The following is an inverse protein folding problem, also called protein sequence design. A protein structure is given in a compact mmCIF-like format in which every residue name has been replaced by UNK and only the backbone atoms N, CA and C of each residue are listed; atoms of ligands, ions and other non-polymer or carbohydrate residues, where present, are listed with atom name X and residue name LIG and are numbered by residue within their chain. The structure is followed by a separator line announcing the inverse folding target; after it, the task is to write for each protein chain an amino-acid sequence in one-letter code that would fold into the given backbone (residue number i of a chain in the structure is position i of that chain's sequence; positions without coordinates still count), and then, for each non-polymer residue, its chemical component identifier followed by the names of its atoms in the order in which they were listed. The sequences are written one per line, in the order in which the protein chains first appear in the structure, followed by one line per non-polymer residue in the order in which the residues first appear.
data_IF_358284218992
#
_entry.id   IF_358284218992
#
_cell.length_a   1.000
_cell.length_b   1.000
_cell.length_c   1.000
_cell.angle_alpha   90.00
_cell.angle_beta   90.00
_cell.angle_gamma   90.00
#
_symmetry.space_group_name_H-M   'P 1'
#
loop_
_entity.id
_entity.type
_entity.pdbx_description
1 polymer ?
#
# COMPACT_ATOMS: atom_id res chain seq x y z
N UNK A 1 18.83 -29.30 0.58
CA UNK A 1 18.97 -27.99 -0.80
C UNK A 1 18.40 -26.98 -0.05
N UNK A 2 19.48 -25.60 -0.21
CA UNK A 2 19.29 -24.08 0.26
C UNK A 2 18.51 -23.94 -0.94
N UNK A 3 17.38 -23.63 -1.29
CA UNK A 3 16.83 -22.66 -2.14
C UNK A 3 17.30 -21.41 -1.87
N UNK A 4 17.60 -20.24 -3.28
CA UNK A 4 17.81 -19.04 -3.27
C UNK A 4 17.44 -18.56 -4.17
N UNK A 5 17.26 -17.33 -4.11
CA UNK A 5 16.75 -16.45 -4.93
C UNK A 5 17.69 -16.04 -6.47
N UNK A 6 17.25 -15.68 -7.48
CA UNK A 6 18.54 -14.89 -8.72
C UNK A 6 18.25 -13.57 -7.78
N UNK A 7 18.96 -12.97 -7.75
CA UNK A 7 18.87 -11.20 -7.40
C UNK A 7 19.62 -10.51 -8.65
N UNK A 8 19.82 -10.98 -9.43
CA UNK A 8 20.37 -10.52 -11.02
C UNK A 8 19.22 -10.38 -11.78
N UNK A 9 18.24 -11.34 -11.84
CA UNK A 9 16.70 -11.63 -12.44
C UNK A 9 16.08 -10.26 -11.70
N UNK A 10 15.80 -10.48 -10.32
CA UNK A 10 15.16 -9.62 -9.67
C UNK A 10 15.61 -7.91 -9.94
N UNK A 11 16.62 -7.80 -9.83
CA UNK A 11 16.72 -6.70 -10.49
C UNK A 11 16.91 -6.23 -11.67
N UNK A 12 17.05 -6.62 -12.81
CA UNK A 12 16.39 -6.55 -13.97
C UNK A 12 14.99 -6.23 -14.18
N UNK A 13 14.08 -6.93 -13.52
CA UNK A 13 12.80 -7.09 -13.82
C UNK A 13 12.44 -5.91 -13.08
N UNK A 14 13.25 -5.27 -11.87
CA UNK A 14 12.76 -4.12 -11.39
C UNK A 14 13.03 -2.84 -12.30
N UNK A 15 14.48 -2.72 -13.09
CA UNK A 15 15.02 -1.55 -13.91
C UNK A 15 13.72 -2.17 -15.18
N UNK A 16 13.34 -3.34 -15.69
CA UNK A 16 12.18 -3.29 -17.00
C UNK A 16 10.98 -2.88 -16.43
N UNK A 17 10.71 -2.90 -15.09
CA UNK A 17 9.30 -2.05 -14.65
C UNK A 17 9.11 -0.68 -14.38
N UNK A 18 10.41 -0.46 -14.22
CA UNK A 18 11.08 1.46 -13.75
C UNK A 18 11.03 1.98 -15.34
N UNK A 19 10.83 1.08 -16.37
CA UNK A 19 10.77 1.67 -18.11
C UNK A 19 9.31 1.97 -18.12
N UNK A 20 8.16 1.94 -17.63
CA UNK A 20 6.98 1.83 -17.64
C UNK A 20 6.76 3.21 -16.63
N UNK A 21 6.60 4.33 -17.49
CA UNK A 21 5.96 5.96 -16.62
C UNK A 21 7.14 6.02 -16.01
N UNK A 22 8.01 6.34 -16.37
CA UNK A 22 9.04 7.12 -16.07
C UNK A 22 9.34 8.03 -16.01
N UNK A 23 9.71 8.69 -14.58
CA UNK A 23 9.71 10.27 -13.96
C UNK A 23 11.21 11.20 -14.49
N UNK A 24 11.03 12.31 -14.79
CA UNK A 24 12.04 12.86 -15.19
C UNK A 24 12.98 13.26 -13.72
N UNK A 25 12.66 12.56 -12.70
CA UNK A 25 14.45 12.53 -11.62
C UNK A 25 14.23 11.42 -11.66
N UNK A 26 14.16 10.88 -12.56
CA UNK A 26 14.78 9.21 -12.76
C UNK A 26 13.86 8.11 -11.94
N UNK A 27 13.17 8.42 -11.17
CA UNK A 27 11.59 7.48 -10.71
C UNK A 27 10.53 7.37 -11.55
N UNK A 28 9.48 7.02 -10.49
CA UNK A 28 8.82 5.81 -11.21
C UNK A 28 7.14 7.15 -11.43
N UNK A 29 6.36 7.18 -11.99
CA UNK A 29 4.81 7.85 -12.11
C UNK A 29 4.19 7.41 -12.80
N UNK A 30 3.85 6.08 -12.16
CA UNK A 30 2.25 5.08 -12.33
C UNK A 30 1.60 4.95 -12.03
N UNK A 31 1.06 6.25 -11.78
CA UNK A 31 -1.01 6.68 -10.89
C UNK A 31 -1.62 5.33 -11.17
N UNK A 32 -2.58 5.13 -10.26
CA UNK A 32 -3.11 3.94 -10.36
C UNK A 32 -4.41 4.03 -11.28
N UNK A 33 -4.72 3.05 -12.17
CA UNK A 33 -5.52 2.52 -13.07
C UNK A 33 -5.31 3.64 -14.29
N UNK A 34 -3.99 4.49 -14.91
CA UNK A 34 -3.62 4.84 -15.64
C UNK A 34 -2.92 4.16 -16.76
N UNK A 35 -2.99 4.57 -18.17
CA UNK A 35 -2.59 3.63 -19.13
C UNK A 35 -1.09 3.08 -18.61
N UNK A 36 -0.09 3.93 -18.03
CA UNK A 36 0.99 3.35 -17.47
C UNK A 36 0.76 2.23 -15.93
N UNK A 37 0.00 2.40 -15.13
CA UNK A 37 -0.20 1.63 -14.50
C UNK A 37 -0.87 -0.17 -14.99
N UNK A 38 -1.72 0.34 -15.83
CA UNK A 38 -2.10 -0.95 -16.89
C UNK A 38 -1.28 -1.81 -17.61
N UNK A 39 -0.11 -1.05 -18.04
CA UNK A 39 1.07 -1.48 -18.54
C UNK A 39 1.84 -2.37 -17.93
N UNK A 40 2.27 -1.55 -16.91
CA UNK A 40 2.76 -2.40 -15.46
C UNK A 40 2.27 -3.76 -14.89
N UNK A 41 0.86 -3.59 -15.06
CA UNK A 41 0.06 -4.93 -14.52
C UNK A 41 0.16 -5.96 -15.69
N UNK A 42 0.44 -5.23 -16.91
CA UNK A 42 0.29 -6.37 -18.21
C UNK A 42 1.52 -6.96 -18.07
N UNK A 43 2.55 -6.60 -17.92
CA UNK A 43 3.96 -6.95 -17.78
C UNK A 43 4.11 -7.90 -17.02
N UNK A 44 4.06 -7.32 -15.54
CA UNK A 44 3.41 -8.37 -14.85
C UNK A 44 2.80 -9.82 -15.00
N UNK A 45 2.09 -9.62 -15.55
CA UNK A 45 0.93 -10.95 -16.03
C UNK A 45 1.71 -11.85 -16.90
N UNK A 46 2.02 -11.31 -17.98
CA UNK A 46 3.32 -11.81 -19.09
C UNK A 46 4.18 -12.23 -18.27
N UNK A 47 4.58 -12.16 -17.52
CA UNK A 47 6.31 -12.53 -16.95
C UNK A 47 5.33 -13.85 -15.27
N UNK A 48 4.09 -13.93 -14.75
CA UNK A 48 3.63 -14.89 -14.15
C UNK A 48 3.14 -16.20 -15.11
N UNK A 49 2.55 -16.09 -16.05
CA UNK A 49 1.93 -16.56 -16.96
C UNK A 49 3.22 -17.92 -17.80
N UNK A 50 4.21 -17.04 -17.62
CA UNK A 50 5.26 -17.25 -18.30
C UNK A 50 6.11 -18.64 -17.76
N UNK A 51 5.49 -18.69 -16.24
CA UNK A 51 6.24 -20.45 -15.44
C UNK A 51 4.59 -20.66 -14.76
N UNK A 52 3.50 -20.42 -16.06
CA UNK A 52 2.33 -21.26 -15.27
C UNK A 52 1.60 -20.93 -14.11
N UNK A 53 1.47 -19.83 -14.01
CA UNK A 53 0.87 -18.79 -12.80
C UNK A 53 -0.29 -18.68 -14.11
N UNK A 54 -1.82 -18.75 -12.71
CA UNK A 54 -3.29 -17.95 -13.25
C UNK A 54 -3.93 -16.43 -12.78
N UNK A 55 -4.41 -16.05 -13.07
CA UNK A 55 -4.96 -14.52 -13.16
C UNK A 55 -5.95 -14.94 -12.42
N UNK A 56 -6.83 -14.22 -11.28
CA UNK A 56 -7.79 -13.79 -11.60
C UNK A 56 -7.62 -12.16 -11.00
N UNK A 57 -8.87 -11.35 -11.09
CA UNK A 57 -8.84 -9.93 -10.81
C UNK A 57 -10.31 -10.12 -9.92
N UNK A 58 -10.01 -9.40 -8.79
CA UNK A 58 -11.46 -9.16 -8.15
C UNK A 58 -12.33 -7.37 -8.60
N UNK A 59 -13.33 -7.79 -8.01
CA UNK A 59 -14.44 -6.83 -8.84
C UNK A 59 -13.73 -5.15 -8.17
N UNK A 60 -12.41 -4.79 -7.68
CA UNK A 60 -12.27 -3.59 -7.41
C UNK A 60 -10.60 -3.73 -7.62
N UNK A 61 -10.46 -4.62 -8.80
CA UNK A 61 -8.91 -4.33 -9.48
C UNK A 61 -8.02 -5.18 -9.21
N UNK A 62 -7.51 -5.36 -7.84
CA UNK A 62 -6.66 -6.17 -7.26
C UNK A 62 -6.01 -7.54 -7.64
N UNK A 63 -5.20 -7.76 -8.51
CA UNK A 63 -4.64 -9.03 -8.88
C UNK A 63 -4.24 -9.99 -7.91
N UNK A 64 -4.90 -11.26 -8.33
CA UNK A 64 -4.81 -12.37 -7.91
C UNK A 64 -3.77 -12.95 -8.96
N UNK A 65 -2.63 -13.43 -8.38
CA UNK A 65 -1.84 -14.24 -9.30
C UNK A 65 -1.40 -15.76 -8.65
N UNK A 66 -2.12 -16.68 -8.77
CA UNK A 66 -1.89 -18.28 -8.20
C UNK A 66 -0.69 -18.75 -9.18
N UNK A 67 -0.28 -19.58 -8.04
CA UNK A 67 0.55 -20.74 -8.46
C UNK A 67 0.51 -21.91 -7.28
N UNK A 68 -0.36 -22.79 -8.12
CA UNK A 68 -0.81 -23.74 -7.76
C UNK A 68 0.49 -24.83 -6.58
N UNK A 69 -0.52 -25.43 -5.13
CA UNK A 69 0.38 -26.27 -4.99
C UNK A 69 -0.11 -27.78 -4.60
N UNK A 70 0.49 -28.67 -4.12
CA UNK A 70 -0.03 -29.99 -4.16
C UNK A 70 -1.39 -29.97 -3.40
N UNK A 71 -1.50 -29.56 -2.83
CA UNK A 71 -3.06 -28.95 -2.14
C UNK A 71 -3.75 -27.71 -2.69
N UNK A 72 -4.22 -27.76 -3.52
CA UNK A 72 -4.60 -26.53 -4.35
C UNK A 72 -6.06 -26.43 -3.94
N UNK A 73 -6.75 -27.05 -2.96
CA UNK A 73 -8.23 -26.74 -1.89
C UNK A 73 -7.80 -26.02 -0.68
N UNK A 74 -6.58 -26.09 -0.79
CA UNK A 74 -6.04 -25.21 0.94
C UNK A 74 -6.14 -23.68 0.72
N UNK A 75 -5.85 -22.66 1.37
CA UNK A 75 -6.47 -21.14 1.44
C UNK A 75 -4.41 -21.19 1.26
N UNK A 76 -4.32 -20.09 -0.07
CA UNK A 76 -3.20 -20.25 0.14
C UNK A 76 -2.09 -18.89 0.98
N UNK A 77 -1.03 -19.65 0.91
CA UNK A 77 0.08 -18.17 1.56
C UNK A 77 0.49 -17.34 0.31
N UNK A 78 0.32 -15.61 1.12
CA UNK A 78 0.45 -15.10 -0.15
C UNK A 78 1.68 -14.60 0.00
N UNK A 79 2.26 -13.52 -1.19
CA UNK A 79 3.15 -12.24 -0.90
C UNK A 79 2.78 -11.20 -1.95
N UNK A 80 2.61 -10.14 -2.00
CA UNK A 80 2.44 -8.98 -2.70
C UNK A 80 2.35 -7.47 -2.04
N UNK A 81 2.15 -6.65 -2.81
CA UNK A 81 2.59 -5.51 -2.49
C UNK A 81 1.42 -4.45 -3.40
N UNK A 82 2.20 -3.53 -3.99
CA UNK A 82 1.40 -2.49 -5.59
C UNK A 82 2.47 -2.18 -6.02
N UNK A 83 1.64 -1.84 -7.22
CA UNK A 83 2.42 -1.14 -8.61
C UNK A 83 2.34 0.06 -8.93
N UNK A 84 1.35 0.44 -8.42
CA UNK A 84 0.97 1.98 -8.49
C UNK A 84 2.10 3.27 -7.53
N UNK A 85 2.26 3.94 -8.04
CA UNK A 85 3.21 5.12 -7.59
C UNK A 85 2.61 6.65 -7.05
N UNK A 86 3.31 7.38 -6.40
CA UNK A 86 3.03 8.91 -6.42
C UNK A 86 3.57 9.12 -7.83
N UNK A 87 2.94 10.56 -7.67
CA UNK A 87 3.34 11.31 -9.39
C UNK A 87 5.28 11.54 -8.92
N UNK A 88 5.69 11.59 -8.11
CA UNK A 88 7.26 11.43 -8.16
C UNK A 88 7.91 10.20 -7.01
N UNK A 89 7.14 9.19 -7.55
CA UNK A 89 7.43 8.04 -7.01
C UNK A 89 9.09 7.26 -7.17
N UNK A 90 9.40 6.75 -6.21
CA UNK A 90 10.74 5.66 -6.57
C UNK A 90 10.66 4.88 -7.36
N UNK A 91 11.49 4.14 -7.62
CA UNK A 91 11.49 2.99 -8.41
C UNK A 91 11.79 1.41 -7.18
N UNK A 92 11.59 1.83 -6.47
CA UNK A 92 11.36 0.52 -5.27
C UNK A 92 9.84 0.54 -4.45
N UNK A 93 9.63 1.70 -3.89
CA UNK A 93 8.00 1.87 -3.16
C UNK A 93 6.98 0.63 -3.93
N UNK A 94 6.54 -0.08 -3.16
CA UNK A 94 5.21 -1.59 -3.35
C UNK A 94 5.98 -2.50 -4.75
N UNK A 95 6.86 -1.75 -5.48
CA UNK A 95 6.93 -2.64 -6.77
C UNK A 95 8.18 -3.97 -5.99
N UNK A 96 8.83 -3.45 -5.81
CA UNK A 96 9.96 -4.36 -4.70
C UNK A 96 8.80 -5.54 -4.13
N UNK A 97 8.19 -5.42 -3.26
CA UNK A 97 7.33 -6.80 -2.73
C UNK A 97 6.77 -7.52 -3.52
N UNK A 98 5.62 -6.68 -4.51
CA UNK A 98 5.54 -7.57 -6.38
C UNK A 98 6.88 -8.33 -6.62
N UNK A 99 7.85 -7.81 -7.44
CA UNK A 99 8.67 -8.23 -7.98
C UNK A 99 9.72 -9.25 -7.06
N UNK A 100 9.91 -8.99 -5.89
CA UNK A 100 10.04 -10.16 -5.17
C UNK A 100 9.61 -11.38 -4.98
N UNK A 101 7.88 -11.28 -5.00
CA UNK A 101 6.83 -11.90 -4.95
C UNK A 101 7.05 -13.20 -6.18
N UNK A 102 7.13 -12.54 -7.14
CA UNK A 102 7.34 -13.14 -8.55
C UNK A 102 8.61 -13.79 -8.36
N UNK A 103 10.29 -12.73 -8.03
CA UNK A 103 11.01 -14.14 -8.09
C UNK A 103 11.29 -15.21 -6.95
N UNK A 104 10.11 -15.32 -6.00
CA UNK A 104 9.91 -16.88 -5.16
C UNK A 104 9.54 -17.30 -5.96
N UNK A 105 8.45 -16.91 -7.15
CA UNK A 105 7.75 -18.17 -7.48
C UNK A 105 8.63 -18.61 -9.19
N UNK A 106 9.76 -17.63 -9.48
CA UNK A 106 10.24 -18.42 -10.70
C UNK A 106 11.29 -18.97 -10.14
N UNK A 107 11.53 -18.75 -8.62
CA UNK A 107 12.93 -19.65 -8.28
C UNK A 107 12.37 -20.79 -8.03
N UNK A 108 11.12 -20.97 -7.69
CA UNK A 108 10.28 -22.40 -7.29
C UNK A 108 10.35 -22.71 -8.61
N UNK A 109 9.70 -22.52 -9.63
CA UNK A 109 9.65 -22.70 -10.98
C UNK A 109 10.79 -23.63 -11.33
N UNK A 110 11.91 -23.03 -11.57
CA UNK A 110 13.13 -23.44 -12.07
C UNK A 110 13.72 -24.74 -11.20
N UNK A 111 13.58 -24.51 -9.81
CA UNK A 111 14.09 -25.71 -9.40
C UNK A 111 12.98 -26.90 -9.03
N UNK A 112 11.67 -26.60 -9.65
CA UNK A 112 10.76 -27.81 -9.38
C UNK A 112 10.37 -28.28 -8.47
N UNK A 113 10.28 -27.21 -7.43
CA UNK A 113 9.79 -27.17 -5.93
C UNK A 113 8.00 -26.91 -5.85
N UNK A 114 7.40 -28.11 -5.76
CA UNK A 114 6.08 -27.68 -5.17
C UNK A 114 5.72 -27.27 -4.05
N UNK A 115 4.65 -26.78 -3.34
CA UNK A 115 4.62 -26.16 -2.42
C UNK A 115 3.58 -27.36 -1.72
N UNK A 116 3.07 -27.18 -0.67
CA UNK A 116 2.74 -27.97 0.17
C UNK A 116 0.77 -27.01 -0.69
N UNK A 117 1.01 -25.73 0.35
CA UNK A 117 -0.47 -25.15 -0.23
C UNK A 117 -0.33 -24.11 -1.40
N UNK A 118 -1.19 -23.96 -2.30
CA UNK A 118 -0.84 -22.90 -3.31
C UNK A 118 -0.43 -21.49 -2.86
N UNK A 119 0.06 -20.90 -3.73
CA UNK A 119 0.72 -19.68 -3.06
C UNK A 119 0.33 -18.57 -4.05
N UNK A 120 -0.15 -17.01 -3.74
CA UNK A 120 -0.56 -16.27 -4.11
C UNK A 120 0.00 -14.83 -4.48
N UNK A 121 0.52 -14.30 -5.52
CA UNK A 121 1.06 -13.00 -5.39
C UNK A 121 -0.24 -12.29 -5.61
N UNK A 122 -0.46 -11.02 -4.87
CA UNK A 122 -1.64 -9.99 -5.02
C UNK A 122 -0.83 -9.06 -5.10
N UNK A 123 -1.47 -7.91 -6.33
CA UNK A 123 -1.54 -6.48 -6.55
C UNK A 123 -2.56 -5.82 -5.79
N UNK A 124 -2.51 -5.18 -4.69
CA UNK A 124 -3.63 -4.32 -4.46
C UNK A 124 -3.46 -2.83 -5.14
N UNK A 125 -4.49 -2.55 -5.25
CA UNK A 125 -5.01 -1.33 -6.54
C UNK A 125 -4.74 -0.21 -5.53
N UNK A 126 -4.19 0.60 -6.18
CA UNK A 126 -4.54 2.39 -5.72
C UNK A 126 -4.15 2.29 -3.99
N UNK A 127 -2.89 2.12 -3.70
CA UNK A 127 -1.96 1.84 -2.64
C UNK A 127 -1.96 2.57 -2.23
N UNK A 128 -1.20 4.03 -2.66
CA UNK A 128 -0.40 5.40 -3.00
C UNK A 128 -1.75 6.20 -2.43
N UNK A 129 -3.36 5.70 -2.73
CA UNK A 129 -4.16 6.41 -2.66
C UNK A 129 -3.92 8.42 -2.96
N UNK A 130 -3.26 8.30 -4.13
CA UNK A 130 -2.62 9.25 -4.72
C UNK A 130 -3.51 9.94 -5.75
N UNK A 131 -4.31 9.05 -6.89
CA UNK A 131 -4.97 9.77 -7.51
C UNK A 131 -6.76 9.26 -6.99
N UNK A 132 -6.50 8.25 -6.14
CA UNK A 132 -8.53 7.91 -5.24
C UNK A 132 -7.67 8.22 -3.56
N UNK A 133 -8.31 8.87 -2.89
CA UNK A 133 -8.57 9.12 -1.49
C UNK A 133 -9.16 8.08 -0.96
N UNK A 134 -8.88 7.24 0.08
CA UNK A 134 -7.32 7.16 0.61
C UNK A 134 -6.51 6.47 0.45
N UNK A 135 -5.22 6.17 1.17
CA UNK A 135 -4.32 5.57 0.68
C UNK A 135 -5.45 3.46 1.48
N UNK A 136 -4.44 2.86 0.59
CA UNK A 136 -4.73 1.22 0.93
C UNK A 136 -6.37 1.12 0.74
N UNK A 137 -6.82 1.32 0.01
CA UNK A 137 -8.77 1.57 -0.08
C UNK A 137 -8.91 -0.18 -0.69
N UNK A 138 -7.89 -0.66 -1.73
CA UNK A 138 -8.46 -1.90 -2.29
C UNK A 138 -8.57 -3.25 -1.11
N UNK A 139 -7.10 -2.99 -0.49
CA UNK A 139 -6.68 -3.57 0.53
C UNK A 139 -7.83 -4.01 1.81
N UNK A 140 -7.95 -2.61 2.09
CA UNK A 140 -8.90 -2.20 3.39
C UNK A 140 -10.11 -2.75 2.96
N UNK A 141 -10.82 -2.61 1.55
CA UNK A 141 -11.86 -3.26 0.94
C UNK A 141 -11.91 -4.80 1.26
N UNK A 142 -11.10 -5.26 0.41
CA UNK A 142 -10.93 -6.88 0.91
C UNK A 142 -10.84 -7.55 2.05
N UNK A 143 -10.42 -6.79 3.23
CA UNK A 143 -10.53 -7.06 4.94
C UNK A 143 -11.57 -6.85 5.17
N UNK A 144 -12.40 -5.99 4.73
CA UNK A 144 -13.94 -5.98 4.84
C UNK A 144 -13.57 -4.50 6.15
N UNK A 145 -13.06 -3.86 5.53
CA UNK A 145 -12.79 -2.24 6.33
C UNK A 145 -13.70 -1.09 5.22
N UNK A 146 -13.88 -1.53 3.95
CA UNK A 146 -14.48 -0.87 3.44
C UNK A 146 -15.22 -1.17 2.66
N UNK A 147 -16.56 -1.02 2.21
CA UNK A 147 -17.38 -1.56 0.85
C UNK A 147 -16.60 -1.50 -0.30
N UNK A 148 -17.05 -2.76 -1.47
CA UNK A 148 -17.15 -2.78 -2.84
C UNK A 148 -17.57 -0.97 -3.75
N UNK A 149 -18.57 -0.68 -3.25
CA UNK A 149 -19.16 0.09 -3.31
C UNK A 149 -18.58 1.74 -3.43
N UNK A 150 -18.09 1.88 -1.96
CA UNK A 150 -17.97 3.28 -1.29
C UNK A 150 -16.50 3.06 -2.39
N UNK A 151 -15.48 2.11 -2.25
CA UNK A 151 -14.36 1.73 -2.88
C UNK A 151 -14.51 2.22 -4.83
N UNK A 152 -15.54 1.64 -5.33
CA UNK A 152 -15.59 1.93 -6.45
C UNK A 152 -16.17 3.46 -6.74
N UNK A 153 -17.31 3.71 -6.00
CA UNK A 153 -17.38 5.43 -6.16
C UNK A 153 -16.38 6.72 -5.89
N UNK A 154 -15.36 5.83 -5.32
CA UNK A 154 -14.18 7.60 -5.45
C UNK A 154 -13.67 8.23 -6.39
N UNK A 155 -13.75 9.20 -6.28
CA UNK A 155 -13.54 10.22 -7.19
C UNK A 155 -12.12 10.63 -7.33
N UNK A 156 -11.45 10.59 -8.08
CA UNK A 156 -10.27 11.35 -8.72
C UNK A 156 -10.66 12.75 -8.36
N UNK A 157 -9.84 14.19 -8.55
CA UNK A 157 -9.60 14.98 -8.94
C UNK A 157 -10.37 15.62 -10.34
N UNK A 158 -10.61 15.03 -11.32
CA UNK A 158 -11.27 15.52 -12.43
C UNK A 158 -12.66 15.00 -12.95
N UNK A 159 -12.83 13.69 -11.63
CA UNK A 159 -14.26 13.34 -10.96
C UNK A 159 -14.43 12.15 -12.30
N UNK A 160 -13.42 11.65 -12.50
CA UNK A 160 -14.03 10.00 -12.81
C UNK A 160 -13.86 9.18 -11.76
N UNK A 161 -14.90 8.36 -11.64
CA UNK A 161 -15.03 7.07 -10.90
C UNK A 161 -13.53 6.02 -10.51
N UNK A 162 -13.80 5.53 -9.56
CA UNK A 162 -12.05 4.46 -9.47
C UNK A 162 -12.89 3.40 -10.34
N UNK A 163 -14.14 2.40 -10.20
CA UNK A 163 -15.38 2.05 -10.89
C UNK A 163 -15.32 1.65 -12.93
N UNK A 164 -15.25 3.57 -13.05
CA UNK A 164 -14.98 3.99 -14.28
C UNK A 164 -13.32 3.99 -15.07
N UNK A 165 -12.56 4.48 -14.21
CA UNK A 165 -10.42 4.21 -13.99
C UNK A 165 -10.81 2.50 -14.56
N UNK A 166 -11.22 1.55 -13.79
CA UNK A 166 -10.90 0.16 -13.67
C UNK A 166 -11.25 -0.21 -14.98
N UNK A 167 -12.34 0.10 -15.41
CA UNK A 167 -13.23 -0.29 -16.86
C UNK A 167 -12.21 0.41 -17.64
N UNK A 168 -11.80 1.41 -17.84
CA UNK A 168 -11.27 1.60 -19.09
C UNK A 168 -9.85 1.40 -19.43
N UNK A 169 -9.06 0.87 -17.84
CA UNK A 169 -7.86 0.07 -17.98
C UNK A 169 -7.63 -1.27 -18.23
N UNK A 170 -9.43 -1.65 -18.11
CA UNK A 170 -9.42 -3.12 -18.82
C UNK A 170 -9.24 -4.16 -17.02
N UNK A 171 -9.10 -3.51 -16.12
CA UNK A 171 -9.11 -4.35 -14.96
C UNK A 171 -10.13 -4.81 -14.31
N UNK A 172 -11.48 -4.23 -14.54
CA UNK A 172 -12.73 -4.09 -14.08
C UNK A 172 -12.96 -5.95 -13.82
N UNK A 173 -13.04 -6.72 -12.90
CA UNK A 173 -12.47 -8.22 -12.39
C UNK A 173 -13.88 -8.46 -12.17
N UNK A 174 -14.46 -9.73 -12.07
CA UNK A 174 -15.32 -10.16 -11.77
C UNK A 174 -15.73 -11.01 -10.19
N UNK A 175 -13.92 -11.83 -9.79
CA UNK A 175 -14.15 -12.28 -8.74
C UNK A 175 -14.88 -11.21 -7.44
N UNK A 176 -15.24 -12.08 -6.15
CA UNK A 176 -16.07 -11.32 -5.53
C UNK A 176 -14.80 -10.41 -4.40
N UNK A 177 -14.83 -9.68 -3.98
CA UNK A 177 -13.98 -9.27 -3.33
C UNK A 177 -14.07 -9.64 -1.77
N UNK A 178 -12.48 -10.25 -0.68
CA UNK A 178 -12.59 -10.66 0.21
C UNK A 178 -12.07 -12.26 -0.35
N UNK A 179 -11.89 -12.55 -1.65
CA UNK A 179 -11.86 -13.68 -2.04
C UNK A 179 -10.70 -14.09 -2.99
N UNK A 180 -9.52 -14.60 -2.49
CA UNK A 180 -9.70 -16.50 -1.74
C UNK A 180 -8.92 -15.73 -0.45
N UNK A 181 -9.62 -16.10 0.69
CA UNK A 181 -9.12 -16.42 1.70
C UNK A 181 -7.82 -16.54 1.74
N UNK A 182 -7.01 -15.86 2.77
CA UNK A 182 -5.37 -16.41 2.86
C UNK A 182 -5.24 -16.42 3.63
N UNK A 183 -4.44 -17.80 4.16
CA UNK A 183 -4.14 -18.34 5.35
C UNK A 183 -2.59 -17.67 5.86
N UNK A 184 -1.72 -17.13 5.21
CA UNK A 184 -1.02 -16.13 5.47
C UNK A 184 -0.52 -14.91 4.65
N UNK A 185 -0.15 -13.65 4.50
CA UNK A 185 0.19 -12.40 3.99
C UNK A 185 1.35 -12.15 4.10
N UNK A 186 2.49 -12.09 3.36
CA UNK A 186 4.15 -11.53 3.85
C UNK A 186 4.24 -10.33 2.58
N UNK A 187 4.48 -9.26 2.85
CA UNK A 187 4.95 -8.20 2.29
C UNK A 187 6.48 -7.76 2.45
N UNK A 188 7.31 -7.75 1.13
CA UNK A 188 8.69 -7.07 1.62
C UNK A 188 8.57 -5.88 1.05
N UNK A 189 9.33 -5.20 1.72
CA UNK A 189 9.38 -3.60 1.51
C UNK A 189 10.81 -2.77 1.93
N UNK A 190 10.71 -1.70 1.52
CA UNK A 190 11.68 -0.48 1.44
C UNK A 190 11.36 -0.34 2.72
N UNK A 191 12.48 0.30 3.76
CA UNK A 191 12.24 0.45 5.08
C UNK A 191 11.53 2.33 5.00
N UNK A 192 11.78 2.99 3.63
CA UNK A 192 11.19 4.21 3.57
C UNK A 192 11.48 5.57 4.68
N UNK A 193 12.23 5.19 5.59
CA UNK A 193 12.98 5.44 6.64
C UNK A 193 14.47 5.10 6.69
N UNK A 194 15.51 5.83 7.04
CA UNK A 194 16.72 5.89 7.71
C UNK A 194 17.59 4.63 8.71
N UNK A 195 16.64 3.94 9.53
CA UNK A 195 17.67 3.34 10.38
C UNK A 195 17.91 2.89 9.97
N UNK A 196 17.71 1.68 9.02
CA UNK A 196 18.29 0.43 8.71
C UNK A 196 19.90 0.76 8.34
N UNK A 197 19.70 1.60 7.49
CA UNK A 197 21.38 2.51 7.13
C UNK A 197 22.00 2.87 8.14
N UNK A 198 21.39 3.76 8.66
CA UNK A 198 22.12 4.11 10.05
C UNK A 198 22.66 3.37 10.62
N UNK A 199 22.54 2.09 10.70
CA UNK A 199 22.56 0.71 11.89
C UNK A 199 23.43 -0.10 10.64
N UNK A 200 22.92 -0.25 9.79
CA UNK A 200 24.18 -1.02 8.78
C UNK A 200 23.48 -2.48 8.93
N UNK A 201 21.88 -2.33 9.11
CA UNK A 201 21.26 -3.83 9.03
C UNK A 201 20.69 -3.73 7.93
N UNK A 202 20.80 -4.84 7.70
CA UNK A 202 20.23 -5.49 5.91
C UNK A 202 18.67 -5.67 6.06
N UNK A 203 17.84 -5.86 6.89
CA UNK A 203 16.93 -7.08 7.16
C UNK A 203 16.25 -5.89 8.49
N UNK A 204 14.99 -5.69 8.28
CA UNK A 204 14.57 -5.06 9.51
C UNK A 204 12.78 -6.74 9.54
N UNK A 205 12.59 -7.07 10.92
CA UNK A 205 11.67 -7.83 11.08
C UNK A 205 10.39 -6.81 11.54
N UNK A 206 9.21 -6.25 11.13
CA UNK A 206 8.25 -5.54 11.12
C UNK A 206 7.50 -6.08 12.38
N UNK A 207 7.19 -5.32 12.94
CA UNK A 207 6.56 -5.71 14.27
C UNK A 207 4.90 -4.65 14.56
N UNK A 208 4.58 -3.62 13.52
CA UNK A 208 3.82 -3.25 13.31
C UNK A 208 3.76 -1.99 12.59
N UNK A 209 2.45 -1.54 12.24
CA UNK A 209 2.59 -0.15 11.73
C UNK A 209 2.11 1.18 12.29
N UNK A 210 2.38 2.32 12.19
CA UNK A 210 1.30 3.30 12.76
C UNK A 210 0.16 3.55 12.65
N UNK A 211 -0.53 4.16 13.31
CA UNK A 211 -1.82 4.96 13.01
C UNK A 211 -1.78 5.92 12.80
N UNK A 212 -2.32 5.65 11.33
CA UNK A 212 -2.51 7.39 10.60
C UNK A 212 -3.73 8.18 10.44
N UNK A 213 -4.21 9.32 10.76
CA UNK A 213 -4.93 10.16 10.81
C UNK A 213 -4.75 11.14 9.87
N UNK A 214 -6.09 11.30 8.76
CA UNK A 214 -5.61 11.79 7.36
C UNK A 214 -7.16 13.15 7.60
N UNK A 215 -6.78 13.86 7.13
CA UNK A 215 -7.73 16.02 7.89
C UNK A 215 -7.84 16.73 6.99
N UNK A 216 -8.67 16.85 6.46
CA UNK A 216 -8.88 17.75 5.14
C UNK A 216 -9.29 19.27 5.95
N UNK A 217 -9.12 20.19 6.12
CA UNK A 217 -9.03 21.38 7.00
C UNK A 217 -9.58 22.50 5.50
N UNK A 218 -10.44 22.97 5.77
CA UNK A 218 -11.11 24.40 4.72
C UNK A 218 -11.11 25.15 5.78
N UNK A 219 -9.98 26.36 6.13
CA UNK A 219 -9.98 27.40 6.44
C UNK A 219 -10.91 29.04 5.76
N UNK A 220 -11.71 29.19 6.09
CA UNK A 220 -12.32 30.14 5.09
C UNK A 220 -12.15 31.74 5.71
N UNK A 221 -11.78 32.74 5.01
CA UNK A 221 -10.99 33.82 5.56
C UNK A 221 -12.28 35.13 4.89
N UNK A 222 -11.91 36.35 4.35
CA UNK A 222 -12.56 37.69 4.10
C UNK A 222 -11.78 38.06 2.85
N UNK A 223 -12.06 37.96 1.76
CA UNK A 223 -11.24 38.69 0.88
C UNK A 223 -11.28 40.08 1.03
N UNK A 224 -10.43 40.70 0.58
CA UNK A 224 -10.51 42.27 0.63
C UNK A 224 -9.29 42.64 0.02
N UNK A 225 -8.68 44.27 -0.35
CA UNK A 225 -7.80 44.70 -1.01
C UNK A 225 -6.65 44.88 0.26
N UNK A 226 -5.45 44.08 -0.66
CA UNK A 226 -4.35 43.92 -0.28
C UNK A 226 -3.77 45.15 0.43
N UNK A 227 -4.04 46.45 0.01
CA UNK A 227 -3.12 47.89 0.18
C UNK A 227 -4.11 48.59 1.38
N UNK A 228 -5.45 48.80 1.06
CA UNK A 228 -6.21 49.75 1.96
C UNK A 228 -6.99 49.41 3.14
N UNK A 229 -6.77 47.53 3.25
CA UNK A 229 -7.43 47.02 4.25
C UNK A 229 -6.76 47.32 5.15
N UNK A 230 -7.04 47.90 6.33
CA UNK A 230 -5.94 48.18 7.80
C UNK A 230 -5.90 46.53 8.39
N UNK A 231 -4.44 46.06 8.47
CA UNK A 231 -4.24 44.65 9.63
C UNK A 231 -5.49 43.99 10.24
N UNK A 232 -6.42 44.72 11.15
CA UNK A 232 -7.22 44.79 12.25
C UNK A 232 -8.55 44.53 11.82
N UNK A 233 -8.97 44.66 10.40
CA UNK A 233 -9.90 44.04 9.50
C UNK A 233 -9.82 43.08 8.90
N UNK A 234 -8.70 42.25 9.04
CA UNK A 234 -8.43 41.31 7.62
C UNK A 234 -8.76 39.81 8.41
N UNK A 235 -9.84 39.49 7.78
CA UNK A 235 -9.63 37.97 8.09
C UNK A 235 -8.95 36.60 7.03
N UNK A 236 -7.46 36.87 7.30
CA UNK A 236 -7.07 36.18 6.57
C UNK A 236 -6.57 34.76 6.53
N UNK A 237 -7.08 33.92 5.50
CA UNK A 237 -7.39 32.72 5.73
C UNK A 237 -5.72 31.99 5.41
N UNK A 238 -4.95 32.15 4.86
CA UNK A 238 -3.59 31.92 4.41
C UNK A 238 -2.85 32.60 6.04
N UNK A 239 -2.88 33.47 6.20
CA UNK A 239 -2.11 33.86 7.71
C UNK A 239 -2.66 32.73 9.02
N UNK A 240 -4.03 32.29 9.38
CA UNK A 240 -4.62 31.48 9.49
C UNK A 240 -4.27 29.84 9.72
N UNK A 241 -3.39 29.84 8.46
CA UNK A 241 -3.54 28.55 7.86
C UNK A 241 -1.58 28.44 8.12
N UNK A 242 -0.75 29.48 7.96
CA UNK A 242 0.90 29.39 8.84
C UNK A 242 0.91 29.27 10.08
N UNK A 243 -0.18 29.96 10.80
CA UNK A 243 -0.29 29.65 12.50
C UNK A 243 -0.43 28.10 12.69
N UNK A 244 -1.50 27.48 11.94
CA UNK A 244 -2.01 26.47 12.66
C UNK A 244 -0.81 25.08 12.04
N UNK A 245 0.06 25.51 10.80
CA UNK A 245 1.20 24.42 10.27
C UNK A 245 1.88 24.66 11.47
N UNK A 246 2.55 25.42 12.10
CA UNK A 246 3.60 25.96 13.27
C UNK A 246 3.51 25.35 14.31
N UNK A 247 2.18 25.93 14.71
CA UNK A 247 1.53 24.78 15.67
C UNK A 247 1.49 23.51 15.65
N UNK A 248 1.45 23.16 14.70
CA UNK A 248 1.02 21.77 14.03
C UNK A 248 2.53 20.78 14.68
N UNK A 249 3.44 21.72 13.83
CA UNK A 249 4.85 21.25 14.24
C UNK A 249 5.42 21.13 15.21
N UNK A 250 5.14 22.14 16.21
CA UNK A 250 5.71 22.61 17.32
C UNK A 250 4.86 21.56 18.27
N UNK A 251 3.90 20.97 18.19
CA UNK A 251 3.10 20.06 18.76
C UNK A 251 4.29 19.08 19.20
N UNK A 252 4.84 19.08 20.63
CA UNK A 252 5.49 17.63 20.79
C UNK A 252 4.32 16.40 20.98
N UNK A 253 4.45 15.73 19.49
CA UNK A 253 3.75 14.47 18.83
C UNK A 253 4.71 13.62 19.51
N UNK A 254 3.91 13.03 20.68
CA UNK A 254 4.50 11.97 21.43
C UNK A 254 5.35 10.86 20.69
N UNK A 255 6.54 10.88 20.41
CA UNK A 255 7.33 9.97 19.95
C UNK A 255 7.18 9.01 20.52
N UNK A 256 6.42 7.69 19.86
CA UNK A 256 6.41 6.75 20.99
C UNK A 256 7.63 6.12 20.44
N UNK A 257 8.71 6.35 21.47
CA UNK A 257 9.89 6.01 21.81
C UNK A 257 10.01 4.43 21.35
N UNK A 258 10.37 3.25 20.41
CA UNK A 258 10.48 2.13 20.68
C UNK A 258 10.78 1.68 22.06
N UNK A 259 10.27 0.95 22.71
CA UNK A 259 10.37 0.48 23.94
C UNK A 259 11.63 -0.04 24.12
N UNK A 260 12.62 0.73 25.54
CA UNK A 260 13.93 0.20 25.77
C UNK A 260 13.92 -0.83 25.33
N UNK A 261 14.64 -1.86 24.59
CA UNK A 261 15.22 -3.48 24.51
C UNK A 261 15.82 -3.40 26.25
N UNK A 262 15.52 -3.81 26.71
CA UNK A 262 15.75 -4.45 27.85
C UNK A 262 15.07 -5.70 28.43
N UNK A 263 15.39 -6.95 28.73
CA UNK A 263 14.86 -8.18 29.13
C UNK A 263 14.44 -8.13 30.27
N UNK A 264 13.22 -7.96 30.65
CA UNK A 264 12.14 -8.24 32.12
C UNK A 264 11.98 -6.84 32.41
N UNK A 265 10.97 -6.35 32.66
CA UNK A 265 10.39 -5.51 33.43
C UNK A 265 8.83 -5.38 33.09
N UNK A 266 7.87 -5.23 33.56
CA UNK A 266 6.52 -5.73 33.48
C UNK A 266 5.84 -3.94 33.93
N UNK A 267 5.74 -3.24 33.07
CA UNK A 267 5.19 -2.11 33.98
C UNK A 267 3.38 -1.96 33.39
N UNK A 268 2.57 -1.75 34.02
CA UNK A 268 1.33 -1.31 33.89
C UNK A 268 1.33 0.06 34.01
N UNK A 269 0.83 0.61 32.86
CA UNK A 269 -0.06 1.45 32.90
C UNK A 269 -1.28 2.12 32.94
N UNK A 270 -1.49 2.72 34.45
CA UNK A 270 -2.50 3.40 34.89
C UNK A 270 -2.97 4.46 34.06
N UNK A 271 -3.73 5.29 33.23
CA UNK A 271 -4.61 6.25 33.99
C UNK A 271 -5.69 6.32 32.43
N UNK A 272 -7.12 6.64 32.40
CA UNK A 272 -8.16 6.29 31.64
C UNK A 272 -7.70 8.17 31.09
N UNK A 273 -8.62 7.57 29.56
CA UNK A 273 -9.14 8.93 29.39
C UNK A 273 -10.30 8.51 28.10
N UNK A 274 -11.58 8.38 28.47
CA UNK A 274 -12.51 7.78 28.36
C UNK A 274 -13.24 8.67 27.35
N UNK A 275 -14.37 7.98 26.52
CA UNK A 275 -15.11 8.09 24.95
C UNK A 275 -14.28 8.43 24.07
N UNK A 276 -14.97 7.23 22.81
CA UNK A 276 -15.72 5.98 23.06
C UNK A 276 -15.75 4.62 22.56
N UNK A 277 -16.55 4.08 22.95
CA UNK A 277 -16.68 2.36 23.00
C UNK A 277 -15.69 1.86 21.79
N UNK A 278 -14.99 0.75 22.66
CA UNK A 278 -14.25 -0.41 21.60
C UNK A 278 -15.10 -1.51 21.10
N UNK A 279 -15.93 -2.18 20.32
CA UNK A 279 -15.82 -3.00 19.75
C UNK A 279 -15.02 -4.27 20.39
N UNK A 280 -15.32 -4.92 21.10
CA UNK A 280 -15.00 -6.33 21.59
C UNK A 280 -14.70 -7.07 20.39
N UNK A 281 -13.61 -6.94 19.83
CA UNK A 281 -13.26 -8.32 18.80
C UNK A 281 -13.02 -9.43 19.77
N UNK A 282 -13.32 -10.39 19.92
CA UNK A 282 -12.85 -11.30 20.59
C UNK A 282 -12.35 -12.80 19.75
N UNK A 283 -11.93 -12.86 18.48
CA UNK A 283 -11.28 -13.58 17.41
C UNK A 283 -10.16 -12.96 16.96
N UNK A 284 -8.86 -14.20 16.96
CA UNK A 284 -7.74 -13.75 16.39
C UNK A 284 -7.51 -14.14 15.24
N UNK A 285 -8.27 -13.20 14.21
CA UNK A 285 -8.43 -12.91 13.15
C UNK A 285 -8.87 -11.64 12.53
N UNK A 286 -6.95 -11.33 12.30
CA UNK A 286 -6.94 -10.10 11.14
C UNK A 286 -8.04 -8.56 11.42
N UNK A 287 -7.00 -8.36 12.33
CA UNK A 287 -6.87 -6.60 12.41
C UNK A 287 -6.24 -5.85 11.66
N UNK A 288 -7.31 -5.07 10.89
CA UNK A 288 -6.97 -4.39 9.46
C UNK A 288 -5.62 -3.01 10.26
N UNK A 289 -4.34 -3.28 9.80
CA UNK A 289 -3.10 -2.86 9.53
C UNK A 289 -2.15 -4.05 9.22
N UNK A 290 -2.40 -4.52 7.85
CA UNK A 290 -2.30 -5.80 7.67
C UNK A 290 -2.89 -6.61 7.60
#
# INVERSE_FOLDING_TARGET
MTVSIDGQRLWSSLMAMAEIGPSPNGGSHRLALTEEDAAGRHLLIDWCEAIGCTLRVDRIGNLFIRRQGKRDDLDPVATGSHLDTQPKGGRFDGILGVLAGLEVFRTLHDQGVVTQRPLELVVWTNEEGSRFAPAMVASGTYAGVFSAESTLARLDRDGVTLGQALTACGFAGEMPVGEPRLDAFFELHIEQGPVLEENDEAIGVVTGVQGMRWFDVTLRGQPSHAGPTPMRYRRDALAAAARLIDRLQSMPWGMSAAPPRSPAARWRSTAPLAMSSPAKCTSPSICATW
#
